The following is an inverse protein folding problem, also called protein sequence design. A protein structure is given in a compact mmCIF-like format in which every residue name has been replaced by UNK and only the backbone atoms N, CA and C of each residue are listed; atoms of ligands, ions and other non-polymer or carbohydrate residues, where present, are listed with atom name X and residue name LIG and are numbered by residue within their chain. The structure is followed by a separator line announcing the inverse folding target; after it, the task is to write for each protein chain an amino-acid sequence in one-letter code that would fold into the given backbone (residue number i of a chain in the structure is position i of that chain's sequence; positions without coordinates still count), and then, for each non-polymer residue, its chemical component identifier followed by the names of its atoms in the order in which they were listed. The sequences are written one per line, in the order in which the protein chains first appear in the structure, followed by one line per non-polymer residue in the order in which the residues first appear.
data_IF_530561141275
#
_entry.id   IF_530561141275
#
_cell.length_a   1.000
_cell.length_b   1.000
_cell.length_c   1.000
_cell.angle_alpha   90.00
_cell.angle_beta   90.00
_cell.angle_gamma   90.00
#
_symmetry.space_group_name_H-M   'P 1'
#
loop_
_entity.id
_entity.type
_entity.pdbx_description
1 polymer ?
#
# COMPACT_ATOMS: atom_id res chain seq x y z
N UNK A 1 18.89 35.10 2.92
CA UNK A 1 19.31 34.34 2.18
C UNK A 1 18.62 33.48 1.88
N UNK A 2 17.74 33.57 0.64
CA UNK A 2 17.06 32.25 -0.04
C UNK A 2 17.72 30.69 0.39
N UNK A 3 16.98 29.87 1.79
CA UNK A 3 17.53 28.78 1.47
C UNK A 3 16.37 27.89 0.30
N UNK A 4 16.73 27.43 -0.16
CA UNK A 4 16.14 26.60 -1.37
C UNK A 4 15.93 25.15 -0.77
N UNK A 5 14.53 24.41 -0.86
CA UNK A 5 14.28 23.46 -0.59
C UNK A 5 15.65 22.12 -0.78
N UNK A 6 16.22 22.12 -2.01
CA UNK A 6 17.54 21.22 -2.00
C UNK A 6 18.56 21.43 -0.84
N UNK A 7 18.45 22.78 -0.21
CA UNK A 7 19.22 22.84 0.12
C UNK A 7 19.00 22.55 1.90
N UNK A 8 17.99 22.68 2.72
CA UNK A 8 17.16 22.35 3.78
C UNK A 8 17.30 21.02 3.72
N UNK A 9 16.82 20.05 2.58
CA UNK A 9 16.98 18.36 2.71
C UNK A 9 18.72 17.99 2.96
N UNK A 10 19.77 18.91 1.90
CA UNK A 10 20.91 18.21 2.59
C UNK A 10 21.23 18.78 3.96
N UNK A 11 21.09 20.04 4.55
CA UNK A 11 21.13 20.26 5.52
C UNK A 11 20.68 19.48 6.66
N UNK A 12 19.71 18.66 6.34
CA UNK A 12 18.84 17.58 7.13
C UNK A 12 19.01 16.38 7.42
N UNK A 13 19.71 15.91 6.33
CA UNK A 13 20.76 14.69 6.05
C UNK A 13 21.83 14.91 6.59
N UNK A 14 22.43 15.60 6.24
CA UNK A 14 23.99 15.88 7.47
C UNK A 14 23.85 16.01 8.70
N UNK A 15 22.90 16.65 9.20
CA UNK A 15 22.72 16.96 10.75
C UNK A 15 21.81 15.47 11.32
N UNK A 16 21.26 15.00 10.24
CA UNK A 16 20.57 13.49 10.84
C UNK A 16 22.20 12.48 10.82
N UNK A 17 23.12 12.51 9.83
CA UNK A 17 24.26 11.56 10.18
C UNK A 17 25.29 11.65 11.00
N UNK A 18 25.71 13.29 11.31
CA UNK A 18 26.34 13.86 12.47
C UNK A 18 25.49 13.39 13.79
N UNK A 19 23.76 13.43 13.85
CA UNK A 19 23.30 12.60 15.10
C UNK A 19 23.39 11.52 15.39
N UNK A 20 23.53 10.63 14.02
CA UNK A 20 23.73 9.36 14.06
C UNK A 20 25.05 9.06 14.55
N UNK A 21 26.09 9.70 13.80
CA UNK A 21 27.33 9.56 14.05
C UNK A 21 27.86 9.46 15.56
N UNK A 22 26.95 10.66 16.21
CA UNK A 22 27.05 10.97 17.95
C UNK A 22 26.85 9.94 18.51
N UNK A 23 25.33 9.79 18.43
CA UNK A 23 25.05 8.63 19.36
C UNK A 23 26.02 7.04 18.64
N UNK A 24 25.87 6.72 17.91
CA UNK A 24 27.23 5.74 17.68
C UNK A 24 28.47 5.86 18.48
N UNK A 25 28.99 7.25 18.84
CA UNK A 25 30.26 7.21 19.32
C UNK A 25 29.90 7.46 20.89
N UNK A 26 28.94 8.10 21.51
CA UNK A 26 28.75 8.50 23.15
C UNK A 26 27.50 8.15 23.32
N UNK A 27 26.55 7.41 22.61
CA UNK A 27 25.77 6.61 22.94
C UNK A 27 25.50 5.55 23.69
N UNK A 28 25.25 5.36 24.49
CA UNK A 28 24.89 3.78 25.20
C UNK A 28 24.89 3.13 24.00
N UNK A 29 25.81 1.94 24.15
CA UNK A 29 26.38 1.05 23.04
C UNK A 29 25.29 0.22 22.07
N UNK A 30 25.31 0.15 21.20
CA UNK A 30 24.03 -0.72 20.38
C UNK A 30 24.55 -2.47 20.67
N UNK A 31 24.10 -2.83 21.77
CA UNK A 31 24.27 -4.14 22.15
C UNK A 31 23.29 -5.04 21.54
N UNK A 32 24.71 -5.66 20.93
CA UNK A 32 23.68 -6.64 20.69
C UNK A 32 24.21 -7.84 20.60
N UNK A 33 22.96 -8.59 21.53
CA UNK A 33 23.53 -9.53 22.02
C UNK A 33 23.00 -11.15 21.46
N UNK A 34 23.93 -11.92 21.27
CA UNK A 34 24.04 -13.66 20.20
C UNK A 34 24.41 -14.19 21.41
N UNK A 35 23.33 -14.98 21.93
CA UNK A 35 23.48 -16.12 22.33
C UNK A 35 23.75 -15.74 24.08
N UNK A 36 23.51 -14.89 24.84
CA UNK A 36 23.58 -14.30 26.27
C UNK A 36 25.27 -14.01 26.10
N UNK A 37 26.17 -14.16 25.53
CA UNK A 37 27.52 -13.15 25.33
C UNK A 37 27.38 -12.04 24.42
N UNK A 38 26.99 -10.57 25.74
CA UNK A 38 27.50 -9.01 25.11
C UNK A 38 28.71 -9.02 24.09
N UNK A 39 28.71 -8.95 23.24
CA UNK A 39 29.54 -8.86 22.02
C UNK A 39 29.92 -7.43 22.47
N UNK A 40 30.21 -6.67 23.10
CA UNK A 40 30.95 -4.93 22.86
C UNK A 40 32.04 -4.87 22.76
N UNK A 41 31.95 -3.58 22.10
CA UNK A 41 33.34 -2.72 21.07
C UNK A 41 32.90 -2.85 19.44
N UNK A 42 34.30 -2.37 19.18
CA UNK A 42 33.74 -1.90 17.27
C UNK A 42 33.63 -2.72 16.27
N UNK A 43 33.60 -4.42 17.01
CA UNK A 43 33.07 -5.62 16.56
C UNK A 43 32.08 -5.95 16.52
N UNK A 44 31.17 -5.44 17.82
CA UNK A 44 29.93 -5.49 17.85
C UNK A 44 28.97 -4.76 17.24
N UNK A 45 29.32 -3.39 17.07
CA UNK A 45 28.88 -2.30 16.11
C UNK A 45 28.62 -2.75 14.65
N UNK A 46 30.04 -3.36 14.30
CA UNK A 46 30.13 -3.49 12.76
C UNK A 46 29.18 -4.67 12.34
N UNK A 47 28.86 -5.54 13.23
CA UNK A 47 28.08 -6.69 13.33
C UNK A 47 26.44 -6.22 13.61
N UNK A 48 26.06 -5.24 14.49
CA UNK A 48 24.90 -4.46 14.71
C UNK A 48 24.21 -3.78 13.64
N UNK A 49 25.02 -2.83 13.16
CA UNK A 49 25.14 -2.47 11.63
C UNK A 49 24.99 -3.38 10.49
N UNK A 50 25.70 -4.39 10.58
CA UNK A 50 25.38 -5.31 9.57
C UNK A 50 24.05 -6.23 9.47
N UNK A 51 23.75 -6.33 10.67
CA UNK A 51 22.00 -7.32 10.81
C UNK A 51 21.25 -6.41 11.35
N UNK A 52 21.49 -5.13 11.59
CA UNK A 52 20.43 -4.05 11.38
C UNK A 52 19.84 -3.39 10.35
N UNK A 53 21.26 -2.95 9.14
CA UNK A 53 21.05 -3.12 8.14
C UNK A 53 20.62 -4.23 6.88
N UNK A 54 21.06 -5.46 7.40
CA UNK A 54 20.64 -6.52 6.47
C UNK A 54 19.50 -6.98 6.81
N UNK A 55 19.14 -6.53 8.08
CA UNK A 55 17.75 -7.27 9.08
C UNK A 55 16.54 -6.27 7.85
N UNK A 56 16.80 -5.04 7.89
CA UNK A 56 15.94 -3.49 7.73
C UNK A 56 15.29 -3.93 5.85
N UNK A 57 16.66 -4.51 5.19
CA UNK A 57 16.41 -4.53 3.74
C UNK A 57 15.40 -5.61 3.61
N UNK A 58 15.75 -6.90 4.16
CA UNK A 58 15.10 -8.08 4.35
C UNK A 58 13.50 -7.95 5.01
N UNK A 59 13.32 -7.09 5.67
CA UNK A 59 11.96 -6.68 6.42
C UNK A 59 11.30 -5.79 5.15
N UNK A 60 12.03 -4.61 5.11
CA UNK A 60 11.13 -3.90 3.71
C UNK A 60 10.82 -4.60 2.26
N UNK A 61 11.72 -5.62 1.95
CA UNK A 61 10.57 -6.61 1.20
C UNK A 61 9.83 -7.27 1.59
N UNK A 62 10.08 -8.04 2.58
CA UNK A 62 8.79 -9.39 3.23
C UNK A 62 7.36 -8.11 3.84
N UNK A 63 7.36 -7.12 4.14
CA UNK A 63 6.57 -6.08 3.61
C UNK A 63 5.68 -5.62 2.79
N UNK A 64 6.95 -5.34 1.62
CA UNK A 64 6.57 -4.80 0.49
C UNK A 64 5.72 -6.52 0.23
N UNK A 65 5.83 -7.41 -0.25
CA UNK A 65 5.31 -8.48 -0.46
C UNK A 65 4.11 -8.42 -0.11
N UNK A 66 4.17 -8.53 1.37
CA UNK A 66 2.64 -8.37 2.20
C UNK A 66 1.80 -7.33 2.17
N UNK A 67 2.30 -6.25 1.62
CA UNK A 67 0.96 -5.42 1.63
C UNK A 67 1.16 -4.96 -0.07
N UNK A 68 1.28 -6.01 -0.66
CA UNK A 68 1.27 -6.20 -2.12
C UNK A 68 -0.42 -7.40 -2.22
N UNK A 69 0.38 -8.10 -1.64
CA UNK A 69 -0.89 -9.12 -1.05
C UNK A 69 -2.10 -8.76 -0.77
N UNK A 70 -1.62 -8.46 0.32
CA UNK A 70 -2.77 -7.83 1.35
C UNK A 70 -4.10 -6.75 0.64
N UNK A 71 -3.09 -5.71 -0.40
CA UNK A 71 -4.20 -5.04 -1.37
C UNK A 71 -4.62 -5.70 -2.59
N UNK A 72 -4.17 -7.03 -3.05
CA UNK A 72 -4.70 -7.85 -4.17
C UNK A 72 -6.07 -8.74 -3.08
N UNK A 73 -5.65 -8.78 -2.13
CA UNK A 73 -6.97 -9.17 -0.95
C UNK A 73 -7.80 -8.52 -0.96
N UNK A 74 -8.04 -7.16 -0.79
CA UNK A 74 -8.68 -5.96 -0.21
C UNK A 74 -9.47 -5.53 -1.77
N UNK A 75 -9.09 -5.65 -2.47
CA UNK A 75 -9.53 -5.16 -4.20
C UNK A 75 -10.70 -7.14 -4.61
N UNK A 76 -10.36 -7.83 -4.22
CA UNK A 76 -10.77 -9.39 -4.37
C UNK A 76 -12.06 -9.26 -3.58
N UNK A 77 -11.67 -8.93 -2.24
CA UNK A 77 -13.16 -9.32 -1.25
C UNK A 77 -14.04 -7.73 -1.53
N UNK A 78 -14.01 -6.53 -2.47
CA UNK A 78 -14.16 -5.28 -2.61
C UNK A 78 -15.30 -5.50 -3.54
N UNK A 79 -14.89 -6.49 -4.75
CA UNK A 79 -15.41 -6.59 -5.62
C UNK A 79 -16.26 -7.82 -5.22
N UNK A 80 -16.55 -8.92 -4.32
CA UNK A 80 -17.53 -9.87 -4.25
C UNK A 80 -18.06 -9.21 -2.72
N UNK A 81 -17.77 -8.28 -1.91
CA UNK A 81 -18.74 -7.60 -1.49
C UNK A 81 -20.01 -7.22 -2.10
N UNK A 82 -19.98 -6.44 -3.33
CA UNK A 82 -20.98 -5.42 -4.21
C UNK A 82 -21.58 -6.93 -5.25
N UNK A 83 -20.65 -7.87 -5.59
CA UNK A 83 -21.07 -9.02 -6.25
C UNK A 83 -22.62 -9.43 -5.35
N UNK A 84 -22.13 -9.90 -4.30
CA UNK A 84 -22.88 -10.20 -3.09
C UNK A 84 -24.32 -9.86 -2.81
N UNK A 85 -24.10 -8.46 -2.21
CA UNK A 85 -24.87 -7.06 -2.59
C UNK A 85 -25.94 -7.58 -3.50
N UNK A 86 -25.40 -7.13 -4.80
CA UNK A 86 -26.26 -7.33 -5.71
C UNK A 86 -27.35 -8.26 -6.28
N UNK A 87 -26.21 -9.51 -6.18
CA UNK A 87 -27.27 -10.45 -5.63
C UNK A 87 -27.89 -10.88 -4.65
N UNK A 88 -27.78 -10.50 -3.87
CA UNK A 88 -29.10 -10.81 -2.56
C UNK A 88 -29.75 -9.55 -2.76
N UNK A 89 -30.05 -8.15 -3.73
CA UNK A 89 -30.86 -7.55 -3.83
C UNK A 89 -32.18 -8.09 -4.62
N UNK A 90 -31.22 -8.85 -5.98
CA UNK A 90 -32.21 -9.40 -6.74
C UNK A 90 -33.27 -10.85 -6.69
N UNK A 91 -32.35 -11.51 -5.67
CA UNK A 91 -32.95 -12.71 -4.80
C UNK A 91 -34.05 -12.10 -4.30
N UNK A 92 -34.01 -11.13 -3.17
CA UNK A 92 -35.13 -10.27 -2.45
C UNK A 92 -36.10 -9.81 -3.75
N UNK A 93 -35.91 -9.27 -4.86
CA UNK A 93 -36.87 -8.73 -5.54
C UNK A 93 -37.53 -9.94 -6.28
N UNK A 94 -37.13 -11.13 -6.82
CA UNK A 94 -37.55 -12.48 -7.02
C UNK A 94 -38.58 -12.80 -5.60
N UNK A 95 -38.18 -12.85 -4.61
CA UNK A 95 -38.89 -13.07 -3.47
C UNK A 95 -40.13 -12.78 -2.96
N UNK A 96 -40.17 -11.20 -3.47
CA UNK A 96 -41.04 -10.13 -2.96
C UNK A 96 -42.02 -10.03 -4.23
N UNK A 97 -41.49 -10.63 -5.46
CA UNK A 97 -42.52 -10.36 -6.78
C UNK A 97 -41.64 -11.04 -7.84
N UNK A 98 -42.39 -12.53 -7.51
CA UNK A 98 -42.23 -13.56 -9.10
C UNK A 98 -42.07 -13.00 -10.21
N UNK A 99 -42.97 -12.21 -10.45
CA UNK A 99 -43.12 -11.26 -11.95
C UNK A 99 -42.16 -10.26 -12.45
N UNK A 100 -41.16 -9.65 -11.22
CA UNK A 100 -40.18 -8.97 -11.58
C UNK A 100 -39.38 -9.52 -12.53
N UNK A 101 -38.85 -10.83 -12.35
CA UNK A 101 -37.93 -11.76 -12.77
C UNK A 101 -37.75 -11.32 -14.40
N UNK A 102 -38.62 -11.36 -15.22
CA UNK A 102 -38.57 -11.24 -16.86
C UNK A 102 -38.09 -9.85 -16.95
N UNK A 103 -38.59 -8.61 -16.33
CA UNK A 103 -38.22 -7.00 -16.21
C UNK A 103 -37.37 -6.92 -15.90
N UNK A 104 -36.38 -7.84 -14.84
CA UNK A 104 -35.21 -7.41 -14.51
C UNK A 104 -34.43 -7.48 -15.93
N UNK A 105 -34.31 -8.61 -16.56
CA UNK A 105 -33.49 -8.86 -17.63
C UNK A 105 -32.92 -7.61 -18.56
N UNK A 106 -34.28 -7.17 -19.18
CA UNK A 106 -34.03 -6.10 -19.66
C UNK A 106 -34.13 -4.51 -19.36
N UNK A 107 -34.35 -4.55 -18.18
CA UNK A 107 -33.52 -3.00 -17.22
C UNK A 107 -32.48 -3.46 -17.00
N UNK A 108 -31.76 -4.66 -16.52
CA UNK A 108 -30.08 -4.82 -16.78
C UNK A 108 -29.48 -4.38 -17.64
N UNK A 109 -30.23 -5.17 -19.09
CA UNK A 109 -29.37 -4.88 -20.17
C UNK A 109 -29.38 -3.28 -20.78
N UNK A 110 -30.88 -2.74 -20.77
CA UNK A 110 -30.09 -1.33 -20.66
C UNK A 110 -29.47 -0.39 -19.80
N UNK A 111 -29.37 -0.71 -18.89
CA UNK A 111 -28.21 -0.04 -18.05
C UNK A 111 -26.95 -0.65 -18.40
N UNK A 112 -26.40 -1.37 -18.56
CA UNK A 112 -25.26 -2.16 -19.22
C UNK A 112 -24.43 -1.06 -20.43
N UNK A 113 -25.95 -1.37 -21.17
CA UNK A 113 -25.92 -0.61 -22.19
C UNK A 113 -25.57 1.07 -22.65
N UNK A 114 -25.99 1.77 -21.63
CA UNK A 114 -26.25 3.18 -21.12
C UNK A 114 -24.69 3.32 -20.35
N UNK A 115 -24.16 2.44 -19.78
CA UNK A 115 -23.20 2.71 -18.96
C UNK A 115 -22.01 2.32 -19.56
N UNK A 116 -22.00 1.56 -20.55
CA UNK A 116 -20.96 1.54 -21.72
C UNK A 116 -20.96 2.63 -22.78
N UNK A 117 -21.47 3.00 -23.02
CA UNK A 117 -21.91 4.46 -24.17
C UNK A 117 -21.69 5.46 -23.36
N UNK A 118 -21.43 6.09 -21.84
CA UNK A 118 -20.70 6.95 -21.04
C UNK A 118 -19.56 6.56 -20.85
N UNK A 119 -18.79 5.42 -21.07
CA UNK A 119 -17.89 5.25 -20.75
C UNK A 119 -17.02 5.66 -22.13
N UNK A 120 -17.63 4.80 -23.29
CA UNK A 120 -16.54 5.31 -24.73
C UNK A 120 -16.84 7.08 -24.59
N UNK A 121 -17.56 7.84 -24.18
CA UNK A 121 -18.42 8.89 -24.72
C UNK A 121 -17.04 10.05 -23.70
N UNK A 122 -16.45 9.42 -22.54
CA UNK A 122 -15.48 10.45 -21.42
C UNK A 122 -14.17 10.03 -22.54
N UNK A 123 -14.19 8.93 -23.08
CA UNK A 123 -12.73 8.11 -23.73
C UNK A 123 -12.40 9.38 -24.83
N UNK A 124 -13.47 9.33 -25.81
CA UNK A 124 -13.49 10.30 -26.53
C UNK A 124 -13.21 12.17 -26.96
N UNK A 125 -13.73 12.11 -25.40
CA UNK A 125 -13.42 13.74 -24.99
C UNK A 125 -12.02 13.32 -24.36
N UNK A 126 -11.39 12.79 -23.79
CA UNK A 126 -10.18 12.89 -23.43
C UNK A 126 -9.40 12.80 -24.44
N UNK A 127 -9.65 11.91 -25.58
CA UNK A 127 -8.85 12.12 -26.95
C UNK A 127 -9.13 13.57 -27.67
N UNK A 128 -9.90 14.36 -27.64
CA UNK A 128 -10.04 15.49 -28.08
C UNK A 128 -9.37 16.50 -27.63
N UNK A 129 -9.29 16.21 -26.02
CA UNK A 129 -8.39 17.21 -25.54
C UNK A 129 -6.76 17.49 -25.12
N UNK A 130 -6.33 15.98 -25.95
CA UNK A 130 -4.75 16.11 -25.95
C UNK A 130 -4.50 16.62 -27.23
#
# INVERSE_FOLDING_TARGET
MKITAKKLVFAAFIVLLAASAWQSVFGDGMHVNIDGDEIDGPIGFLLGTLFAGGGLLIATVAITCAAVFVGVLFAGLGILMISGMVLLAVVVAAAVSPLLLPLLIPVGIYMIFRSRSRKQQQRAMLEHAV
#
